data_IF_051226577482
#
_entry.id   IF_051226577482
#
_cell.length_a   1.000
_cell.length_b   1.000
_cell.length_c   1.000
_cell.angle_alpha   90.00
_cell.angle_beta   90.00
_cell.angle_gamma   90.00
#
_symmetry.space_group_name_H-M   'P 1'
#
loop_
_entity.id
_entity.type
_entity.pdbx_description
1 polymer ?
#
# COMPACT_ATOMS: atom_id res chain seq x y z
N UNK A 1 -12.99 -41.04 -23.53
CA UNK A 1 -13.21 -40.21 -22.99
C UNK A 1 -12.36 -38.54 -23.70
N UNK A 2 -11.74 -38.36 -24.37
CA UNK A 2 -10.76 -36.94 -24.87
C UNK A 2 -11.49 -36.05 -24.40
N UNK A 3 -10.90 -35.55 -23.12
CA UNK A 3 -10.80 -33.68 -22.91
C UNK A 3 -10.61 -33.46 -23.86
N UNK A 4 -11.44 -32.57 -24.66
CA UNK A 4 -10.86 -31.29 -25.32
C UNK A 4 -10.31 -30.31 -24.87
N UNK A 5 -9.16 -29.90 -24.77
CA UNK A 5 -8.12 -28.74 -24.11
C UNK A 5 -8.96 -27.45 -24.82
N UNK A 6 -9.34 -26.84 -24.23
CA UNK A 6 -10.34 -25.31 -24.56
C UNK A 6 -8.92 -24.30 -24.62
N UNK A 7 -8.48 -24.30 -26.08
CA UNK A 7 -7.37 -23.12 -25.98
C UNK A 7 -8.03 -22.08 -26.01
N UNK A 8 -7.97 -21.03 -24.98
CA UNK A 8 -8.31 -19.62 -24.71
C UNK A 8 -7.83 -18.28 -25.95
N UNK A 9 -8.78 -18.01 -26.64
CA UNK A 9 -8.35 -17.19 -27.91
C UNK A 9 -7.28 -16.30 -27.65
N UNK A 10 -6.64 -15.76 -28.34
CA UNK A 10 -5.36 -14.97 -28.41
C UNK A 10 -5.98 -13.26 -28.30
N UNK A 11 -5.31 -13.61 -26.97
CA UNK A 11 -5.59 -11.96 -26.08
C UNK A 11 -5.53 -11.02 -27.04
N UNK A 12 -6.29 -10.08 -27.87
CA UNK A 12 -6.10 -8.71 -28.47
C UNK A 12 -5.64 -7.85 -27.42
N UNK A 13 -5.29 -6.63 -26.93
CA UNK A 13 -4.69 -5.55 -26.38
C UNK A 13 -5.83 -4.43 -27.17
N UNK A 14 -6.98 -4.01 -26.30
CA UNK A 14 -7.93 -2.84 -27.20
C UNK A 14 -7.01 -1.54 -26.96
N UNK A 15 -7.29 -1.16 -27.73
CA UNK A 15 -7.08 0.41 -27.59
C UNK A 15 -6.99 1.32 -26.61
N UNK A 16 -6.42 1.80 -25.48
CA UNK A 16 -6.79 2.56 -24.43
C UNK A 16 -7.69 3.87 -24.87
N UNK A 17 -8.78 3.90 -24.07
CA UNK A 17 -9.17 5.01 -23.77
C UNK A 17 -9.21 5.83 -23.00
N UNK A 18 -8.41 6.95 -23.06
CA UNK A 18 -7.58 8.14 -22.19
C UNK A 18 -8.70 9.47 -22.27
N UNK A 19 -9.66 9.90 -21.12
CA UNK A 19 -10.26 11.37 -21.21
C UNK A 19 -9.00 12.43 -21.16
N UNK A 20 -9.61 13.54 -22.05
CA UNK A 20 -8.68 14.74 -22.24
C UNK A 20 -7.94 15.07 -21.10
N UNK A 21 -9.07 15.39 -19.95
CA UNK A 21 -8.56 15.56 -18.73
C UNK A 21 -7.84 14.99 -17.59
N UNK A 22 -8.37 13.37 -17.86
CA UNK A 22 -7.28 12.61 -17.11
C UNK A 22 -6.10 11.92 -17.40
N UNK A 23 -5.80 12.24 -18.49
CA UNK A 23 -4.20 12.31 -18.95
C UNK A 23 -2.80 12.48 -18.13
N UNK A 24 -3.47 13.59 -17.47
CA UNK A 24 -2.86 14.26 -16.69
C UNK A 24 -2.69 13.62 -14.99
N UNK A 25 -3.65 12.67 -14.70
CA UNK A 25 -3.74 11.70 -13.38
C UNK A 25 -2.06 11.40 -13.74
N UNK A 26 -1.47 11.09 -11.76
CA UNK A 26 -0.16 10.36 -11.65
C UNK A 26 -0.75 9.00 -11.63
N UNK A 27 0.99 8.61 -12.47
CA UNK A 27 1.02 7.09 -12.60
C UNK A 27 2.00 6.63 -11.65
N UNK A 28 1.98 5.52 -11.20
CA UNK A 28 2.86 4.66 -10.26
C UNK A 28 3.86 4.40 -11.55
N UNK A 29 5.07 4.14 -11.45
CA UNK A 29 6.27 4.02 -12.15
C UNK A 29 5.96 2.00 -12.57
N UNK A 30 5.94 2.42 -13.62
CA UNK A 30 5.59 1.20 -14.48
C UNK A 30 6.45 -0.86 -13.95
N UNK A 31 7.60 -0.46 -13.86
CA UNK A 31 8.25 -1.42 -13.05
C UNK A 31 7.70 -2.01 -12.26
N UNK A 32 6.75 -1.13 -11.34
CA UNK A 32 5.91 -1.78 -10.05
C UNK A 32 5.01 -3.20 -10.29
N UNK A 33 4.46 -3.11 -11.68
CA UNK A 33 3.76 -3.69 -12.21
C UNK A 33 4.22 -5.87 -12.38
N UNK A 34 6.04 -5.57 -12.04
CA UNK A 34 6.82 -6.77 -11.90
C UNK A 34 6.64 -7.25 -10.92
N UNK A 35 5.94 -6.96 -9.60
CA UNK A 35 5.29 -7.63 -8.41
C UNK A 35 3.97 -8.75 -8.57
N UNK A 36 4.58 -9.67 -8.25
CA UNK A 36 3.88 -10.90 -8.10
C UNK A 36 2.09 -10.66 -7.82
N UNK A 37 2.15 -9.60 -6.80
CA UNK A 37 0.86 -9.21 -6.71
C UNK A 37 0.44 -9.74 -5.50
N UNK A 38 -0.45 -9.03 -4.29
CA UNK A 38 -1.09 -9.98 -2.73
C UNK A 38 -2.60 -9.66 -3.57
N UNK A 39 -3.13 -10.81 -3.25
CA UNK A 39 -4.61 -11.24 -3.12
C UNK A 39 -4.97 -10.91 -2.31
N UNK A 40 -5.89 -9.99 -2.25
CA UNK A 40 -6.76 -9.60 -0.96
C UNK A 40 -8.66 -9.40 -1.50
N UNK A 41 -9.44 -10.09 -0.67
CA UNK A 41 -10.57 -10.31 -1.10
C UNK A 41 -11.24 -10.37 -2.59
N UNK A 42 -10.22 -10.96 -3.41
CA UNK A 42 -10.38 -11.49 -4.62
C UNK A 42 -9.24 -10.46 -5.74
N UNK A 43 -8.88 -9.73 -5.01
CA UNK A 43 -8.18 -8.26 -5.74
C UNK A 43 -6.80 -8.83 -5.61
N UNK A 44 -5.97 -8.46 -7.15
CA UNK A 44 -4.96 -8.47 -7.25
C UNK A 44 -4.12 -6.73 -7.12
N UNK A 45 -3.44 -6.24 -5.60
CA UNK A 45 -2.90 -5.53 -5.39
C UNK A 45 -1.24 -5.48 -5.36
N UNK A 46 -1.10 -4.81 -6.51
CA UNK A 46 0.74 -4.52 -7.11
C UNK A 46 1.27 -3.02 -6.67
N UNK A 47 0.46 -2.29 -6.48
CA UNK A 47 0.75 -1.10 -6.51
C UNK A 47 0.16 -0.34 -5.10
N UNK A 48 0.67 0.32 -4.32
CA UNK A 48 0.05 1.18 -2.97
C UNK A 48 0.19 2.56 -3.03
N UNK A 49 -0.99 3.52 -3.15
CA UNK A 49 -0.19 4.81 -2.66
C UNK A 49 -0.21 5.17 -1.45
N UNK A 50 0.99 5.60 -0.99
CA UNK A 50 0.99 6.40 0.23
C UNK A 50 0.82 7.89 0.32
N UNK A 51 -0.92 8.09 1.00
CA UNK A 51 -1.21 9.28 0.94
C UNK A 51 -2.47 9.40 1.66
N UNK A 52 -2.71 10.38 1.87
CA UNK A 52 -4.01 10.82 2.82
C UNK A 52 -4.68 11.89 1.89
N UNK A 53 -4.36 12.53 0.90
CA UNK A 53 -4.25 13.88 0.20
C UNK A 53 -5.43 13.02 -0.91
N UNK A 54 -7.03 14.00 -0.46
CA UNK A 54 -7.79 12.90 -1.83
C UNK A 54 -8.08 13.52 -2.97
N UNK A 55 -7.73 14.62 -3.24
CA UNK A 55 -6.76 15.00 -4.98
C UNK A 55 -5.75 14.25 -5.52
N UNK A 56 -5.02 13.96 -4.59
CA UNK A 56 -3.83 12.80 -4.95
C UNK A 56 -4.45 11.27 -5.46
N UNK A 57 -5.41 10.99 -4.36
CA UNK A 57 -6.18 9.69 -4.21
C UNK A 57 -6.72 9.55 -5.47
N UNK A 58 -7.79 10.47 -5.58
CA UNK A 58 -8.88 10.40 -6.72
C UNK A 58 -8.16 10.41 -8.18
N UNK A 59 -6.76 10.65 -7.98
CA UNK A 59 -5.94 11.20 -9.69
C UNK A 59 -4.87 10.29 -10.05
N UNK A 60 -4.84 9.48 -8.95
CA UNK A 60 -3.72 8.00 -9.32
C UNK A 60 -4.26 6.63 -9.96
N UNK A 61 -3.52 6.37 -10.48
CA UNK A 61 -3.98 4.64 -11.15
C UNK A 61 -3.13 3.75 -10.12
N UNK A 62 -2.99 3.63 -8.95
CA UNK A 62 -2.59 2.66 -8.12
C UNK A 62 -3.68 2.08 -8.07
N UNK A 63 -3.06 0.71 -7.61
CA UNK A 63 -4.18 -0.43 -7.03
C UNK A 63 -5.18 -0.42 -5.32
N UNK A 64 -4.70 -0.08 -4.63
CA UNK A 64 -4.60 0.55 -3.66
C UNK A 64 -4.19 1.59 -2.92
N UNK A 65 -5.00 2.26 -2.01
CA UNK A 65 -4.18 2.84 -1.04
C UNK A 65 -3.63 2.70 0.44
N UNK A 66 -2.74 3.22 0.81
CA UNK A 66 -1.67 2.73 2.24
C UNK A 66 -2.08 4.52 3.28
N UNK A 67 -3.26 4.59 3.60
CA UNK A 67 -3.44 5.34 4.67
C UNK A 67 -3.25 6.31 5.97
N UNK A 68 -1.65 6.35 6.28
CA UNK A 68 -0.91 6.18 7.50
C UNK A 68 -0.10 7.91 7.42
N UNK A 69 -0.42 8.58 8.39
CA UNK A 69 -0.17 9.70 8.87
C UNK A 69 0.29 10.15 10.27
N UNK A 70 1.13 10.80 10.41
CA UNK A 70 1.88 11.04 12.15
C UNK A 70 1.31 11.68 12.77
N UNK A 71 -0.27 11.93 12.79
CA UNK A 71 -1.23 11.74 14.23
C UNK A 71 -2.02 10.32 14.52
N UNK A 72 -2.55 11.03 15.77
CA UNK A 72 -3.42 10.15 16.23
C UNK A 72 -4.28 9.87 15.27
N UNK A 73 -5.27 8.47 14.62
CA UNK A 73 -5.82 8.37 14.10
C UNK A 73 -7.23 8.83 14.13
N UNK A 74 -7.66 9.38 13.29
CA UNK A 74 -9.11 9.88 13.90
C UNK A 74 -10.08 8.92 13.11
N UNK A 75 -10.97 9.00 13.18
CA UNK A 75 -11.72 7.65 12.91
C UNK A 75 -12.98 8.57 11.44
N UNK A 76 -13.19 10.06 11.62
CA UNK A 76 -13.44 11.22 10.55
C UNK A 76 -12.87 11.21 9.09
N UNK A 77 -11.18 11.31 9.50
CA UNK A 77 -10.53 11.20 8.32
C UNK A 77 -10.41 9.65 7.61
N UNK A 78 -10.00 8.41 8.49
CA UNK A 78 -10.93 7.33 7.63
C UNK A 78 -12.12 7.12 7.13
N UNK A 79 -12.83 7.84 7.34
CA UNK A 79 -14.33 7.43 6.63
C UNK A 79 -14.24 8.68 5.72
N UNK A 80 -13.45 10.09 5.52
CA UNK A 80 -13.75 10.79 4.39
C UNK A 80 -12.70 9.94 3.44
N UNK A 81 -12.03 9.65 3.59
CA UNK A 81 -10.69 8.63 2.83
C UNK A 81 -11.53 7.56 2.21
N UNK A 82 -12.30 7.08 2.92
CA UNK A 82 -13.13 5.49 2.27
C UNK A 82 -14.48 5.93 1.22
N UNK A 83 -14.89 7.40 1.74
CA UNK A 83 -15.73 8.07 1.04
C UNK A 83 -15.52 8.84 -0.41
N UNK A 84 -14.11 9.01 -0.20
CA UNK A 84 -13.68 9.19 -1.86
C UNK A 84 -12.78 7.90 -2.17
N UNK A 85 -12.37 7.41 -1.92
CA UNK A 85 -11.69 6.28 -2.56
C UNK A 85 -12.62 5.34 -3.65
N UNK A 86 -11.71 4.95 -4.84
CA UNK A 86 -12.52 4.09 -5.76
C UNK A 86 -12.11 2.89 -5.81
N UNK A 87 -10.81 3.04 -4.56
CA UNK A 87 -9.62 1.18 -4.87
C UNK A 87 -9.55 1.01 -3.34
N UNK A 88 -9.34 0.05 -2.71
CA UNK A 88 -8.60 -0.22 -1.57
C UNK A 88 -8.02 0.70 -0.92
N UNK A 89 -8.98 0.74 0.26
CA UNK A 89 -8.10 1.47 1.70
C UNK A 89 -7.54 0.87 2.58
N UNK A 90 -6.39 0.24 3.41
CA UNK A 90 -5.60 0.18 3.94
C UNK A 90 -5.30 1.30 5.00
N UNK A 91 -5.70 1.11 5.93
CA UNK A 91 -6.17 2.76 6.89
C UNK A 91 -5.25 2.59 7.88
N UNK A 92 -4.57 3.55 8.56
CA UNK A 92 -3.76 3.21 9.50
C UNK A 92 -4.40 3.38 10.73
N UNK A 93 -4.36 2.49 11.89
CA UNK A 93 -4.82 2.56 13.21
C UNK A 93 -4.19 2.97 14.36
N UNK A 94 -2.81 2.79 14.19
CA UNK A 94 -1.81 3.86 15.55
C UNK A 94 -0.80 2.73 15.78
N UNK A 95 -0.41 2.70 17.00
CA UNK A 95 1.04 1.77 17.00
C UNK A 95 2.14 2.78 17.12
N UNK A 96 2.21 3.93 17.32
CA UNK A 96 3.06 4.97 17.72
C UNK A 96 2.43 5.60 18.86
N UNK A 97 2.34 7.22 19.10
CA UNK A 97 1.26 7.48 20.13
C UNK A 97 0.55 6.90 20.77
N UNK A 98 -0.49 6.45 19.48
CA UNK A 98 -1.75 5.54 20.07
C UNK A 98 -1.36 4.00 20.15
N UNK A 99 -1.88 3.66 21.35
CA UNK A 99 -1.18 2.07 21.77
C UNK A 99 -2.75 1.42 22.45
N UNK A 100 -2.86 -0.18 22.60
CA UNK A 100 -3.32 -0.55 23.08
C UNK A 100 -4.92 -0.56 23.02
N UNK A 101 -6.24 -0.24 23.95
CA UNK A 101 -7.32 -0.65 23.34
C UNK A 101 -7.63 0.40 22.48
N UNK A 102 -6.76 1.61 22.46
CA UNK A 102 -7.75 2.32 21.59
C UNK A 102 -7.09 2.29 20.27
N UNK A 103 -5.94 1.40 20.04
CA UNK A 103 -5.54 0.69 18.63
C UNK A 103 -6.75 -0.68 17.92
N UNK A 104 -7.17 -1.30 19.08
CA UNK A 104 -8.25 -1.91 18.44
C UNK A 104 -9.35 -1.69 18.59
N UNK A 105 -9.69 -0.51 18.87
CA UNK A 105 -11.11 -0.10 18.73
C UNK A 105 -11.11 0.60 17.61
N UNK A 106 -9.69 1.45 16.89
CA UNK A 106 -10.03 2.19 15.80
C UNK A 106 -9.86 1.06 14.46
N UNK A 107 -9.14 0.09 14.90
CA UNK A 107 -9.04 -1.23 13.80
C UNK A 107 -10.71 -1.60 13.67
N UNK A 108 -11.32 -1.72 15.16
CA UNK A 108 -12.63 -2.13 14.13
C UNK A 108 -13.67 -1.01 14.25
N UNK A 109 -13.68 0.17 14.26
CA UNK A 109 -13.98 1.58 13.27
C UNK A 109 -13.36 1.27 11.68
N UNK A 110 -12.74 1.27 11.57
CA UNK A 110 -11.96 1.15 10.05
C UNK A 110 -12.40 -0.23 9.55
N UNK A 111 -12.72 -0.97 10.04
CA UNK A 111 -13.22 -2.18 9.15
C UNK A 111 -15.00 -1.86 9.46
N UNK A 112 -15.32 -1.34 10.30
CA UNK A 112 -16.60 -1.07 10.08
C UNK A 112 -17.28 -0.13 8.79
N UNK A 113 -16.07 0.61 8.80
CA UNK A 113 -16.22 1.53 7.75
C UNK A 113 -15.94 1.20 6.29
N UNK A 114 -15.68 0.16 6.12
CA UNK A 114 -15.18 -0.62 4.85
C UNK A 114 -14.05 -0.27 4.61
N UNK A 115 -12.73 -0.14 5.41
CA UNK A 115 -11.78 -0.63 5.13
C UNK A 115 -11.29 -2.02 4.47
N UNK A 116 -10.34 -1.66 3.95
CA UNK A 116 -9.82 -3.64 3.07
C UNK A 116 -9.09 -4.33 4.12
N UNK A 117 -8.14 -3.24 4.89
CA UNK A 117 -6.92 -3.71 5.64
C UNK A 117 -6.87 -2.93 6.94
N UNK A 118 -6.17 -2.61 7.82
CA UNK A 118 -5.81 -1.97 8.65
C UNK A 118 -3.95 -2.32 8.62
N UNK A 119 -3.19 -1.07 8.68
CA UNK A 119 -1.61 -0.51 9.19
C UNK A 119 -1.42 -0.38 10.71
N UNK A 120 -0.88 -1.64 11.17
CA UNK A 120 -0.17 -0.89 12.17
C UNK A 120 1.16 -0.93 12.15
N UNK A 121 1.49 0.29 12.95
CA UNK A 121 3.05 0.92 12.80
C UNK A 121 4.37 -0.34 13.61
N UNK A 122 5.48 0.40 13.52
CA UNK A 122 6.18 -0.38 13.99
C UNK A 122 6.40 -0.97 15.70
N UNK A 123 6.57 0.30 16.48
CA UNK A 123 6.04 -0.24 17.77
C UNK A 123 5.22 -0.91 18.45
N UNK A 124 4.02 -1.13 17.72
CA UNK A 124 3.00 -1.88 18.24
C UNK A 124 3.45 -2.99 18.66
N UNK A 125 3.15 -3.24 20.02
CA UNK A 125 3.39 -4.55 20.96
C UNK A 125 2.69 -5.22 20.66
N UNK A 126 3.47 -6.93 20.55
CA UNK A 126 2.61 -7.94 19.43
C UNK A 126 1.37 -8.61 19.98
N UNK A 127 1.48 -8.23 21.92
CA UNK A 127 -0.28 -8.63 22.68
C UNK A 127 -1.24 -7.32 21.81
N UNK A 128 -0.93 -6.06 21.19
CA UNK A 128 -2.25 -5.72 20.59
C UNK A 128 -2.39 -5.99 19.53
N UNK A 129 -1.36 -6.66 18.53
CA UNK A 129 -1.56 -7.35 17.24
C UNK A 129 -2.40 -7.87 17.33
N UNK A 130 -1.93 -9.03 18.29
CA UNK A 130 -3.18 -10.02 18.54
C UNK A 130 -4.58 -9.89 18.90
N UNK A 131 -4.43 -9.04 19.93
CA UNK A 131 -6.27 -8.24 20.23
C UNK A 131 -6.54 -7.65 19.05
N UNK A 132 -5.82 -6.96 18.32
CA UNK A 132 -6.53 -6.79 16.60
C UNK A 132 -6.86 -7.88 15.70
N UNK A 133 -6.37 -8.54 15.41
CA UNK A 133 -6.23 -9.71 14.84
C UNK A 133 -7.62 -10.81 15.46
N UNK A 134 -7.88 -10.99 16.52
CA UNK A 134 -8.88 -11.49 17.39
C UNK A 134 -10.42 -10.84 17.13
N UNK A 135 -10.17 -9.96 16.69
CA UNK A 135 -10.97 -8.11 17.00
C UNK A 135 -11.67 -8.20 15.58
N UNK A 136 -11.17 -8.07 14.37
CA UNK A 136 -11.47 -7.83 13.27
C UNK A 136 -11.42 -8.78 12.43
N UNK A 137 -12.09 -8.77 10.98
CA UNK A 137 -11.74 -9.94 9.67
C UNK A 137 -11.17 -9.13 8.67
N UNK A 138 -10.64 -8.31 8.59
CA UNK A 138 -9.91 -7.73 7.57
C UNK A 138 -8.50 -7.56 7.99
N UNK A 139 -7.26 -7.86 6.72
CA UNK A 139 -6.29 -8.05 6.97
C UNK A 139 -5.24 -7.16 7.93
N UNK A 140 -4.16 -7.53 8.94
CA UNK A 140 -3.78 -6.62 9.72
C UNK A 140 -2.04 -6.86 8.73
N UNK A 141 -2.07 -5.24 8.66
CA UNK A 141 -0.61 -5.05 7.77
C UNK A 141 0.14 -4.62 9.52
N UNK A 142 1.25 -5.15 9.36
CA UNK A 142 2.40 -4.81 10.54
C UNK A 142 3.61 -4.10 9.74
N UNK A 143 3.96 -2.99 10.04
CA UNK A 143 5.04 -2.16 9.47
C UNK A 143 6.28 -2.56 10.13
N UNK A 144 7.32 -3.26 9.71
CA UNK A 144 8.80 -3.67 9.82
C UNK A 144 9.58 -2.15 9.55
N UNK A 145 10.22 -1.68 10.69
CA UNK A 145 10.83 -0.21 10.23
C UNK A 145 12.32 -0.81 10.32
N UNK A 146 12.86 -1.55 11.09
CA UNK A 146 14.34 -2.13 11.72
C UNK A 146 14.21 -3.50 11.17
N UNK A 147 15.71 -4.10 10.78
CA UNK A 147 16.33 -5.25 10.02
C UNK A 147 16.16 -6.32 11.41
N UNK A 148 16.48 -5.41 12.66
CA UNK A 148 16.92 -6.74 13.85
C UNK A 148 15.08 -7.22 14.18
N UNK A 149 14.02 -6.44 13.71
CA UNK A 149 12.47 -6.73 14.15
C UNK A 149 12.62 -8.37 14.06
N UNK A 150 11.76 -9.16 14.96
CA UNK A 150 11.76 -10.46 15.20
C UNK A 150 10.66 -10.37 14.38
N UNK A 151 10.29 -11.16 13.09
CA UNK A 151 9.44 -11.33 12.35
C UNK A 151 8.57 -12.46 12.84
N UNK A 152 9.24 -13.15 13.49
CA UNK A 152 8.42 -14.75 14.13
C UNK A 152 7.28 -14.66 14.61
N UNK A 153 7.47 -13.96 15.97
CA UNK A 153 6.97 -13.09 16.73
C UNK A 153 5.72 -12.43 16.01
N UNK A 154 6.11 -11.34 15.20
CA UNK A 154 5.00 -10.15 14.90
C UNK A 154 4.13 -11.12 13.97
N UNK A 155 4.50 -12.13 12.94
CA UNK A 155 3.08 -13.13 12.29
C UNK A 155 2.68 -13.89 12.94
N UNK A 156 3.68 -15.05 14.12
CA UNK A 156 3.02 -15.22 15.22
C UNK A 156 1.40 -14.79 15.87
N UNK A 157 1.86 -13.11 16.20
CA UNK A 157 0.67 -12.35 16.98
C UNK A 157 -0.36 -12.08 15.78
N UNK A 158 -0.32 -12.69 14.97
CA UNK A 158 -1.63 -12.55 13.81
C UNK A 158 -1.50 -11.47 12.71
N UNK A 159 -0.25 -10.85 12.61
CA UNK A 159 -0.17 -10.34 11.15
C UNK A 159 -0.02 -10.87 9.75
N UNK A 160 -1.11 -10.86 9.21
CA UNK A 160 -1.66 -11.33 8.16
C UNK A 160 -0.57 -10.96 6.67
N UNK A 161 0.12 -9.77 6.42
CA UNK A 161 0.84 -9.18 5.67
C UNK A 161 2.05 -7.86 6.47
N UNK A 162 3.10 -8.22 6.15
CA UNK A 162 4.19 -6.93 6.41
C UNK A 162 4.24 -6.37 5.41
N UNK A 163 4.62 -5.01 6.08
CA UNK A 163 5.27 -3.73 5.42
C UNK A 163 6.39 -3.62 5.45
N UNK A 164 7.24 -3.55 4.40
CA UNK A 164 8.96 -3.18 5.01
C UNK A 164 8.60 -1.91 4.79
N UNK A 165 9.65 -0.79 5.65
CA UNK A 165 9.56 0.47 5.01
C UNK A 165 11.55 0.64 6.38
N UNK A 166 12.47 0.13 5.90
CA UNK A 166 13.54 0.39 6.22
C UNK A 166 14.48 1.01 5.73
N UNK A 167 14.08 1.85 4.82
CA UNK A 167 15.17 3.17 3.93
C UNK A 167 15.57 1.93 3.22
N UNK A 168 16.98 2.62 3.14
CA UNK A 168 18.22 1.69 2.45
C UNK A 168 17.97 0.28 2.68
N UNK A 169 18.00 -0.42 3.72
CA UNK A 169 18.15 -1.69 4.17
C UNK A 169 16.68 -2.16 3.50
N UNK A 170 15.72 -1.41 2.88
CA UNK A 170 14.47 -2.23 2.56
C UNK A 170 14.89 -3.53 1.69
N UNK A 171 15.33 -3.83 0.79
CA UNK A 171 15.75 -5.06 -0.06
C UNK A 171 16.11 -6.53 0.73
N UNK A 172 17.39 -5.59 1.59
CA UNK A 172 17.97 -6.80 2.62
C UNK A 172 16.93 -7.19 3.65
N UNK A 173 16.07 -6.53 4.08
CA UNK A 173 14.87 -7.03 4.76
C UNK A 173 13.77 -8.02 4.23
N UNK A 174 13.19 -7.16 3.53
CA UNK A 174 12.90 -8.01 2.41
C UNK A 174 13.36 -9.40 2.01
N UNK A 175 14.36 -9.82 1.63
CA UNK A 175 15.06 -11.10 1.64
C UNK A 175 14.97 -12.18 2.49
N UNK A 176 15.74 -11.12 3.61
CA UNK A 176 15.48 -12.27 5.10
C UNK A 176 13.97 -12.61 5.78
N UNK A 177 12.74 -11.95 5.58
CA UNK A 177 11.74 -12.08 5.84
C UNK A 177 11.58 -13.44 4.88
N UNK A 178 11.56 -13.26 3.75
CA UNK A 178 11.39 -14.11 2.72
C UNK A 178 12.00 -15.73 2.82
N UNK A 179 12.99 -15.53 3.13
CA UNK A 179 13.62 -17.13 3.31
C UNK A 179 13.37 -17.69 4.39
N UNK A 180 13.07 -16.58 5.18
CA UNK A 180 12.42 -17.25 6.56
C UNK A 180 10.64 -17.94 6.65
N UNK A 181 9.98 -16.90 6.54
CA UNK A 181 8.80 -17.00 5.61
C UNK A 181 8.46 -16.80 4.49
N UNK A 182 8.15 -18.05 3.08
CA UNK A 182 8.49 -17.84 2.11
C UNK A 182 6.80 -17.55 1.57
N UNK A 183 5.98 -17.56 1.88
CA UNK A 183 4.52 -17.86 1.84
C UNK A 183 3.63 -16.14 2.45
N UNK A 184 4.60 -15.29 3.19
CA UNK A 184 4.20 -14.12 3.73
C UNK A 184 3.80 -13.31 2.90
N UNK A 185 2.62 -12.29 2.67
CA UNK A 185 2.46 -11.51 1.89
C UNK A 185 3.58 -10.07 2.60
N UNK A 186 4.17 -9.36 1.44
CA UNK A 186 5.57 -8.53 1.30
C UNK A 186 4.84 -7.58 0.54
N UNK A 187 4.72 -6.20 1.40
CA UNK A 187 4.68 -5.05 0.55
C UNK A 187 5.81 -4.35 1.07
N UNK A 188 6.17 -3.83 0.40
CA UNK A 188 7.47 -2.93 0.61
C UNK A 188 7.63 -1.55 0.42
N UNK A 189 8.33 -0.56 0.81
CA UNK A 189 8.70 1.01 0.61
C UNK A 189 9.57 0.59 -0.95
N UNK A 190 9.43 0.88 -1.68
CA UNK A 190 10.43 0.77 -3.03
C UNK A 190 11.66 1.84 -3.71
N UNK A 191 11.71 2.77 -2.68
CA UNK A 191 12.48 4.03 -3.21
C UNK A 191 12.35 5.00 -4.14
N UNK A 192 13.14 5.63 -4.44
CA UNK A 192 13.11 7.18 -5.43
C UNK A 192 13.28 6.89 -6.45
N UNK A 193 13.24 5.57 -7.19
CA UNK A 193 14.19 5.33 -8.47
C UNK A 193 13.56 3.63 -9.06
N UNK A 194 13.72 3.35 -10.23
CA UNK A 194 13.18 2.43 -11.14
C UNK A 194 14.35 1.40 -10.53
N UNK A 195 15.19 1.66 -10.38
CA UNK A 195 16.22 0.25 -10.09
C UNK A 195 15.95 0.19 -8.73
N UNK A 196 16.12 1.03 -7.77
CA UNK A 196 15.82 1.00 -5.87
C UNK A 196 14.19 -0.16 -5.94
N UNK A 197 13.26 0.46 -6.69
CA UNK A 197 11.89 -0.07 -6.83
C UNK A 197 12.26 -1.94 -7.23
N UNK A 198 13.16 -2.62 -8.37
CA UNK A 198 13.17 -3.55 -8.99
C UNK A 198 13.98 -4.26 -8.18
N UNK A 199 15.20 -3.36 -7.33
CA UNK A 199 16.04 -4.32 -5.97
C UNK A 199 14.72 -5.05 -5.05
N UNK A 200 13.83 -4.19 -4.66
CA UNK A 200 13.15 -4.40 -3.49
C UNK A 200 12.31 -5.71 -4.51
N UNK A 201 11.34 -6.12 -5.48
CA UNK A 201 10.74 -6.88 -6.00
C UNK A 201 11.82 -7.77 -6.44
N UNK A 202 12.85 -8.05 -6.51
CA UNK A 202 13.82 -8.82 -7.19
C UNK A 202 14.35 -9.59 -5.15
N UNK A 203 14.53 -9.11 -4.45
CA UNK A 203 14.42 -9.14 -3.03
C UNK A 203 13.22 -9.96 -2.49
N UNK A 204 12.35 -10.11 -2.99
CA UNK A 204 10.57 -10.93 -2.92
C UNK A 204 9.30 -10.06 -1.96
N UNK A 205 9.83 -9.23 -2.56
CA UNK A 205 8.25 -8.09 -2.28
C UNK A 205 7.26 -8.52 -3.19
N UNK A 206 6.30 -8.51 -2.56
CA UNK A 206 4.86 -8.84 -3.83
C UNK A 206 3.72 -7.42 -4.29
N UNK A 207 4.14 -6.48 -3.49
CA UNK A 207 3.61 -5.30 -4.08
C UNK A 207 4.91 -4.29 -2.94
N UNK A 208 4.50 -2.84 -3.71
CA UNK A 208 5.06 -1.69 -3.40
C UNK A 208 4.29 -0.78 -3.36
N UNK A 209 4.17 -0.18 -1.90
CA UNK A 209 3.98 1.55 -1.57
C UNK A 209 4.98 2.15 -2.04
N UNK A 210 4.58 3.08 -2.93
CA UNK A 210 4.99 4.33 -3.69
C UNK A 210 4.33 5.47 -3.22
N UNK A 211 5.39 6.86 -3.00
CA UNK A 211 5.16 7.85 -2.75
C UNK A 211 4.86 8.80 -3.41
N UNK A 212 3.58 9.27 -3.97
CA UNK A 212 3.65 10.55 -4.84
C UNK A 212 4.46 11.90 -4.52
N UNK A 213 4.53 12.86 -5.47
CA UNK A 213 4.78 13.76 -5.46
C UNK A 213 3.88 14.74 -4.56
N UNK A 214 3.89 15.47 -3.39
CA UNK A 214 2.74 16.42 -2.96
C UNK A 214 2.25 17.31 -3.85
N UNK A 215 0.93 17.72 -3.20
CA UNK A 215 0.29 18.72 -4.37
C UNK A 215 0.76 20.03 -4.12
N UNK A 216 1.85 20.44 -3.07
CA UNK A 216 3.26 21.82 -3.11
C UNK A 216 4.35 21.56 -4.08
N UNK A 217 4.51 20.32 -4.56
CA UNK A 217 5.42 20.39 -5.49
C UNK A 217 5.18 20.11 -7.18
N UNK A 218 3.58 19.22 -7.19
CA UNK A 218 3.05 19.68 -8.49
C UNK A 218 2.56 20.93 -8.38
N UNK A 219 1.92 21.63 -7.87
CA UNK A 219 1.83 23.02 -8.12
C UNK A 219 3.03 23.87 -8.05
N UNK A 220 4.03 23.54 -7.32
CA UNK A 220 5.37 24.49 -7.87
C UNK A 220 5.67 24.25 -9.21
N UNK A 221 5.58 23.46 -10.14
CA UNK A 221 5.83 23.19 -11.19
C UNK A 221 5.01 23.94 -12.09
N UNK A 222 3.98 23.77 -12.07
CA UNK A 222 2.58 24.15 -12.98
C UNK A 222 2.93 25.46 -12.85
N UNK A 223 3.27 26.49 -11.57
CA UNK A 223 2.94 27.52 -11.47
C UNK A 223 4.16 28.54 -12.04
N UNK A 224 5.73 27.15 -12.24
CA UNK A 224 6.82 27.65 -12.86
C UNK A 224 6.43 28.32 -14.36
N UNK A 225 5.65 26.73 -15.08
CA UNK A 225 5.59 27.01 -16.02
C UNK A 225 4.91 28.09 -16.82
N UNK A 226 3.87 28.71 -16.02
CA UNK A 226 2.51 29.82 -16.20
C UNK A 226 3.45 31.25 -15.59
N UNK A 227 4.50 30.85 -15.07
CA UNK A 227 5.14 32.43 -14.91
C UNK A 227 5.89 33.02 -16.34
N UNK A 228 6.20 31.29 -16.48
CA UNK A 228 6.87 31.75 -18.14
C UNK A 228 6.25 31.39 -19.03
N UNK A 229 5.19 31.63 -19.21
CA UNK A 229 4.11 31.90 -20.34
C UNK A 229 3.93 30.82 -20.98
N UNK A 230 4.45 29.50 -20.12
CA UNK A 230 4.33 28.22 -21.32
C UNK A 230 2.80 27.23 -20.97
N UNK A 231 2.78 26.69 -21.98
CA UNK A 231 1.23 25.77 -21.37
C UNK A 231 1.55 24.98 -20.12
N UNK A 232 0.29 24.09 -19.71
CA UNK A 232 0.04 22.93 -18.63
C UNK A 232 0.83 22.01 -18.97
N UNK A 233 2.37 21.66 -18.50
CA UNK A 233 3.38 20.71 -18.16
C UNK A 233 2.69 19.40 -18.54
#
# INVERSE_FOLDING_TARGET
MYEEKIIPPKKSMPQAVDGTLRKFALRVPEVIYQCSGIMVFGKRIKSLVFSTDLSIIKNVNADAIIAVYPFTPQPIITQALLLAADIPVFAGVGGGLTQGQRVVNLAMYAEMQGATGVVLNAPTASAVVSHVAETIDIPVVLTVARSDTDFDERIKAGADIVNVSAAAETPAVVRRIREQHPDVPIIATGGPTDESILETIQAGANAITWTPPSNGEIFRDIMAAYRENKPHP
#
